data_IF_226693886555
#
_entry.id   IF_226693886555
#
_cell.length_a   1.000
_cell.length_b   1.000
_cell.length_c   1.000
_cell.angle_alpha   90.00
_cell.angle_beta   90.00
_cell.angle_gamma   90.00
#
_symmetry.space_group_name_H-M   'P 1'
#
loop_
_entity.id
_entity.type
_entity.pdbx_description
1 polymer ?
#
# COMPACT_ATOMS: atom_id res chain seq x y z
N UNK A 1 17.43 -3.37 -10.16
CA UNK A 1 16.49 -2.02 -10.44
C UNK A 1 15.82 -1.80 -11.57
N UNK A 2 14.82 -1.74 -11.71
CA UNK A 2 13.84 -1.45 -12.85
C UNK A 2 14.29 0.27 -12.98
N UNK A 3 13.85 1.05 -14.20
CA UNK A 3 13.81 2.32 -14.04
C UNK A 3 12.85 3.16 -13.03
N UNK A 4 11.47 2.65 -13.23
CA UNK A 4 10.52 2.60 -12.06
C UNK A 4 9.71 0.77 -11.33
N UNK A 5 9.95 0.62 -10.36
CA UNK A 5 9.59 -0.64 -9.43
C UNK A 5 8.70 -0.22 -8.39
N UNK A 6 7.93 -0.80 -7.91
CA UNK A 6 7.47 -1.08 -6.97
C UNK A 6 7.25 -2.36 -6.17
N UNK A 7 7.56 -1.94 -4.59
CA UNK A 7 7.87 -3.26 -3.77
C UNK A 7 6.95 -2.75 -2.66
N UNK A 8 6.25 -4.73 -3.06
CA UNK A 8 5.04 -4.87 -1.89
C UNK A 8 5.62 -5.42 -0.70
N UNK A 9 5.15 -5.65 0.73
CA UNK A 9 5.53 -6.48 1.54
C UNK A 9 4.12 -6.64 2.79
N UNK A 10 4.42 -6.98 3.42
CA UNK A 10 3.49 -7.52 4.61
C UNK A 10 4.78 -7.41 5.62
N UNK A 11 4.19 -6.73 6.35
CA UNK A 11 5.30 -6.34 7.67
C UNK A 11 4.04 -5.45 8.68
N UNK A 12 4.79 -5.73 9.90
CA UNK A 12 4.20 -5.45 11.40
C UNK A 12 4.93 -3.97 11.41
N UNK A 13 4.05 -3.15 11.41
CA UNK A 13 4.40 -1.56 11.56
C UNK A 13 4.00 -1.07 12.82
N UNK A 14 3.05 -0.95 13.15
CA UNK A 14 2.10 -0.48 14.22
C UNK A 14 2.54 -1.42 15.51
N UNK A 15 2.96 -2.59 15.63
CA UNK A 15 2.96 -3.47 16.80
C UNK A 15 1.73 -3.44 17.17
N UNK A 16 0.60 -4.12 16.54
CA UNK A 16 -0.82 -4.48 17.06
C UNK A 16 -1.04 -6.03 16.64
N UNK A 17 0.17 -6.27 16.07
CA UNK A 17 -0.56 -8.47 15.44
C UNK A 17 -1.35 -7.66 14.55
N UNK A 18 -1.81 -7.21 13.53
CA UNK A 18 -2.36 -6.85 12.52
C UNK A 18 -1.79 -6.30 11.56
N UNK A 19 -0.85 -7.18 10.67
CA UNK A 19 0.36 -6.63 10.22
C UNK A 19 -0.45 -5.92 8.62
N UNK A 20 0.57 -4.84 8.12
CA UNK A 20 -0.23 -4.15 6.96
C UNK A 20 0.29 -4.31 5.73
N UNK A 21 -0.03 -4.22 4.63
CA UNK A 21 0.44 -3.97 3.44
C UNK A 21 1.82 -3.10 3.01
N UNK A 22 2.77 -3.11 3.06
CA UNK A 22 3.75 -1.72 2.61
C UNK A 22 3.78 -2.14 0.83
N UNK A 23 3.64 -0.41 0.23
CA UNK A 23 3.92 -0.38 -0.98
C UNK A 23 4.80 0.95 -0.67
N UNK A 24 6.11 0.61 -1.54
CA UNK A 24 7.51 1.39 -1.69
C UNK A 24 7.05 1.53 -3.30
N UNK A 25 7.59 2.83 -3.84
CA UNK A 25 7.53 3.08 -5.32
C UNK A 25 8.59 4.17 -5.23
N UNK A 26 9.75 3.12 -6.05
CA UNK A 26 10.90 3.23 -6.56
C UNK A 26 10.94 4.52 -7.75
N UNK A 27 12.29 5.64 -8.17
CA UNK A 27 12.64 5.64 -8.90
C UNK A 27 14.34 5.17 -9.28
N UNK A 28 14.52 4.25 -9.85
CA UNK A 28 15.90 3.21 -9.66
C UNK A 28 16.83 2.84 -8.31
N UNK A 29 16.78 3.99 -7.71
CA UNK A 29 17.49 2.92 -5.86
C UNK A 29 16.62 4.16 -5.03
N UNK A 30 15.88 5.38 -5.66
CA UNK A 30 15.22 6.33 -4.51
C UNK A 30 14.27 6.03 -4.35
N UNK A 31 13.62 6.20 -3.48
CA UNK A 31 12.26 5.85 -2.61
C UNK A 31 11.62 7.21 -2.81
N UNK A 32 10.58 7.45 -4.09
CA UNK A 32 9.64 8.33 -4.50
C UNK A 32 8.81 8.62 -3.46
N UNK A 33 7.69 7.72 -2.72
CA UNK A 33 5.80 7.68 -2.56
C UNK A 33 6.50 6.28 -1.46
N UNK A 34 5.99 6.13 -0.71
CA UNK A 34 5.64 4.71 0.34
C UNK A 34 4.25 5.24 1.42
N UNK A 35 3.07 3.91 0.75
CA UNK A 35 2.15 4.07 1.92
C UNK A 35 2.00 2.86 2.28
N UNK A 36 0.81 2.55 3.32
CA UNK A 36 0.66 0.84 3.85
C UNK A 36 -0.90 1.02 3.47
N UNK A 37 -1.98 -0.29 3.63
CA UNK A 37 -2.83 -0.47 3.63
C UNK A 37 -3.19 -1.35 5.05
N UNK A 38 -3.38 -0.64 6.18
CA UNK A 38 -4.21 -1.61 7.59
C UNK A 38 -5.73 -2.11 7.16
N UNK A 39 -5.55 -3.12 8.40
CA UNK A 39 -7.19 -3.45 8.56
C UNK A 39 -7.50 -2.79 9.64
N UNK A 40 -8.76 -1.84 9.90
CA UNK A 40 -9.30 -1.06 10.60
C UNK A 40 -9.88 -1.52 11.80
N UNK A 41 -10.00 -2.95 11.60
CA UNK A 41 -10.62 -3.70 12.48
C UNK A 41 -9.68 -4.62 13.29
N UNK A 42 -8.77 -4.76 12.46
CA UNK A 42 -7.39 -6.12 13.04
C UNK A 42 -8.12 -7.59 12.67
N UNK A 43 -8.69 -7.70 11.14
CA UNK A 43 -9.50 -9.20 11.07
C UNK A 43 -8.78 -9.68 10.15
N UNK A 44 -8.03 -9.00 9.46
CA UNK A 44 -7.45 -9.10 8.01
C UNK A 44 -8.05 -8.72 6.96
N UNK A 45 -9.13 -7.73 6.99
CA UNK A 45 -10.16 -6.72 6.23
C UNK A 45 -9.17 -6.04 6.10
N UNK A 46 -8.17 -5.81 4.88
CA UNK A 46 -7.66 -4.27 4.56
C UNK A 46 -8.05 -3.43 3.91
N UNK A 47 -8.74 -2.19 4.85
CA UNK A 47 -9.28 -1.21 4.08
C UNK A 47 -9.59 0.33 4.81
N UNK A 48 -8.19 0.75 5.33
CA UNK A 48 -7.58 2.23 5.51
C UNK A 48 -6.14 1.86 4.65
N UNK A 49 -6.13 3.04 4.11
CA UNK A 49 -5.02 3.96 3.36
C UNK A 49 -4.12 4.83 4.54
N UNK A 50 -2.83 4.55 5.00
CA UNK A 50 -2.37 5.34 5.99
C UNK A 50 -1.74 6.65 5.08
N UNK A 51 -1.38 6.87 4.10
CA UNK A 51 -0.81 7.78 3.53
C UNK A 51 -1.52 8.05 1.92
N UNK A 52 -2.27 9.20 1.75
CA UNK A 52 -2.62 9.46 0.76
C UNK A 52 -1.58 9.69 -0.33
N UNK A 53 -2.09 9.21 -1.30
CA UNK A 53 -1.20 9.13 -2.32
C UNK A 53 -2.12 9.26 -4.14
N UNK A 54 -1.77 9.60 -5.38
CA UNK A 54 -2.07 9.90 -6.43
C UNK A 54 -1.96 8.41 -6.90
N UNK A 55 -2.86 7.55 -7.10
CA UNK A 55 -2.56 6.20 -7.53
C UNK A 55 -3.75 6.49 -9.09
N UNK A 56 -4.11 7.16 -9.47
CA UNK A 56 -4.50 7.20 -10.86
C UNK A 56 -3.82 7.74 -11.61
N UNK A 57 -2.97 9.05 -11.28
CA UNK A 57 -2.32 9.97 -11.52
C UNK A 57 -2.67 11.22 -12.25
N UNK A 58 -4.09 11.58 -11.95
CA UNK A 58 -5.25 12.50 -12.16
C UNK A 58 -4.77 13.90 -11.70
N UNK A 59 -4.01 13.71 -10.60
CA UNK A 59 -3.10 15.17 -9.66
C UNK A 59 -3.97 15.84 -8.64
N UNK A 60 -5.03 15.01 -7.98
CA UNK A 60 -5.64 15.09 -6.71
C UNK A 60 -5.32 13.97 -5.77
N UNK A 61 -6.19 13.54 -4.79
CA UNK A 61 -6.18 12.82 -3.62
C UNK A 61 -7.22 12.21 -2.86
N UNK A 62 -8.55 11.79 -4.30
CA UNK A 62 -9.53 11.51 -3.44
C UNK A 62 -9.71 10.11 -2.99
N UNK A 63 -10.75 9.68 -3.04
CA UNK A 63 -11.40 8.27 -2.62
C UNK A 63 -11.14 7.23 -3.13
N UNK A 64 -10.66 7.37 -4.78
CA UNK A 64 -11.09 6.64 -6.13
C UNK A 64 -9.30 5.81 -5.89
N UNK A 65 -8.30 6.90 -5.10
CA UNK A 65 -6.76 6.80 -5.30
C UNK A 65 -6.95 5.65 -4.08
N UNK A 66 -7.21 5.24 -2.89
CA UNK A 66 -7.90 4.98 -1.71
C UNK A 66 -8.11 3.81 -1.43
N UNK A 67 -9.06 3.59 -2.81
CA UNK A 67 -9.85 2.26 -3.57
C UNK A 67 -8.55 1.51 -4.32
N UNK A 68 -7.58 1.93 -4.58
CA UNK A 68 -7.10 1.44 -5.82
C UNK A 68 -5.64 0.98 -5.00
N UNK A 69 -5.49 1.76 -3.40
CA UNK A 69 -4.29 0.68 -3.03
C UNK A 69 -5.10 -0.19 -2.23
N UNK A 70 -6.48 0.22 -1.82
CA UNK A 70 -6.90 -1.21 -0.68
C UNK A 70 -7.11 -2.33 -1.95
N UNK A 71 -7.53 -2.42 -2.96
CA UNK A 71 -7.67 -3.40 -3.89
C UNK A 71 -5.90 -4.25 -4.24
N UNK A 72 -5.51 -3.09 -4.32
CA UNK A 72 -3.60 -3.71 -4.70
C UNK A 72 -3.20 -4.68 -3.71
N UNK A 73 -3.69 -4.47 -2.05
CA UNK A 73 -2.99 -4.33 -1.26
C UNK A 73 -3.57 -5.86 -1.01
N UNK A 74 -5.57 -6.16 -1.27
CA UNK A 74 -6.05 -7.24 -1.24
C UNK A 74 -5.72 -7.98 -2.10
N UNK A 75 -5.52 -7.99 -3.71
CA UNK A 75 -4.55 -8.86 -4.42
C UNK A 75 -2.94 -9.41 -3.94
N UNK A 76 -2.51 -8.44 -3.05
CA UNK A 76 -1.37 -9.29 -3.22
C UNK A 76 -1.17 -9.78 -1.58
N UNK A 77 -2.14 -9.59 -1.03
CA UNK A 77 -2.30 -10.63 0.38
C UNK A 77 -2.68 -12.13 0.12
N UNK A 78 -3.72 -11.78 -1.41
CA UNK A 78 -3.90 -12.95 -1.89
C UNK A 78 -2.40 -14.11 -2.71
N UNK A 79 -1.80 -13.14 -3.13
CA UNK A 79 -0.80 -13.64 -3.68
C UNK A 79 0.72 -14.12 -2.76
N UNK A 80 0.80 -13.01 -1.29
CA UNK A 80 2.01 -13.32 -0.77
C UNK A 80 1.91 -14.11 0.43
N UNK A 81 0.64 -14.70 1.03
CA UNK A 81 0.10 -15.45 1.89
C UNK A 81 0.07 -16.63 1.45
#
# INVERSE_FOLDING_TARGET
>A
MAAKEIRISIEELDRDSSPEVLFEFYSGKDIDFSTSVSSSSKNGHYDKVDVKGDADGDGDFDAQDDELFIQLAKAAVALLK
#
